data_IF_969155797412
#
_entry.id   IF_969155797412
#
_cell.length_a   1.000
_cell.length_b   1.000
_cell.length_c   1.000
_cell.angle_alpha   90.00
_cell.angle_beta   90.00
_cell.angle_gamma   90.00
#
_symmetry.space_group_name_H-M   'P 1'
#
loop_
_entity.id
_entity.type
_entity.pdbx_description
1 polymer ?
#
# COMPACT_ATOMS: atom_id res chain seq x y z
N UNK A 1 -0.05 -27.81 -8.65
CA UNK A 1 0.11 -26.41 -8.95
C UNK A 1 0.59 -25.87 -8.08
N UNK A 2 2.18 -25.16 -8.66
CA UNK A 2 2.71 -24.30 -7.75
C UNK A 2 2.56 -23.83 -7.33
N UNK A 3 1.99 -22.62 -6.30
CA UNK A 3 1.86 -21.51 -5.88
C UNK A 3 2.67 -20.78 -6.08
N UNK A 4 3.24 -19.59 -6.74
CA UNK A 4 4.49 -19.20 -7.50
C UNK A 4 5.00 -18.45 -6.09
N UNK A 5 6.39 -18.16 -5.89
CA UNK A 5 7.19 -17.93 -5.12
C UNK A 5 6.84 -15.64 -4.71
N UNK A 6 6.16 -15.67 -5.80
CA UNK A 6 5.68 -14.29 -5.67
C UNK A 6 4.75 -13.67 -5.36
N UNK A 7 3.59 -14.65 -4.60
CA UNK A 7 2.57 -14.12 -3.37
C UNK A 7 3.11 -14.54 -1.98
N UNK A 8 4.39 -14.93 -1.90
CA UNK A 8 4.73 -15.25 -0.03
C UNK A 8 4.82 -13.42 0.24
N UNK A 9 4.29 -12.97 1.74
CA UNK A 9 4.69 -11.99 1.89
C UNK A 9 5.54 -12.51 3.21
N UNK A 10 6.11 -11.60 3.40
CA UNK A 10 7.58 -11.66 4.20
C UNK A 10 7.22 -10.56 5.29
N UNK A 11 7.05 -10.85 6.44
CA UNK A 11 6.68 -9.61 7.18
C UNK A 11 7.69 -9.04 7.68
N UNK A 12 9.06 -9.48 7.96
CA UNK A 12 10.33 -8.84 8.31
C UNK A 12 11.02 -7.89 6.94
N UNK A 13 10.74 -8.89 5.89
CA UNK A 13 11.02 -7.70 4.62
C UNK A 13 9.91 -6.84 4.48
N UNK A 14 8.80 -6.69 4.60
CA UNK A 14 7.74 -5.86 4.72
C UNK A 14 8.40 -4.59 5.26
N UNK A 15 8.71 -4.76 6.86
CA UNK A 15 9.14 -4.41 7.90
C UNK A 15 10.52 -3.55 7.24
N UNK A 16 11.81 -4.44 7.14
CA UNK A 16 12.90 -3.71 6.85
C UNK A 16 12.18 -2.18 5.67
N UNK A 17 11.66 -2.94 4.45
CA UNK A 17 11.66 -2.32 3.64
C UNK A 17 11.04 -0.99 3.65
N UNK A 18 9.76 -0.77 4.48
CA UNK A 18 8.81 0.41 5.11
C UNK A 18 9.89 1.24 5.92
N UNK A 19 10.74 0.68 6.87
CA UNK A 19 11.75 1.22 7.55
C UNK A 19 12.74 1.82 6.96
N UNK A 20 13.31 1.73 5.61
CA UNK A 20 13.89 2.34 4.56
C UNK A 20 13.70 3.56 3.74
N UNK A 21 11.99 3.41 3.77
CA UNK A 21 11.69 4.66 3.00
C UNK A 21 11.59 5.98 4.00
N UNK A 22 12.06 5.43 5.35
CA UNK A 22 11.96 6.71 6.07
C UNK A 22 13.31 7.93 5.96
N UNK A 23 13.09 9.13 5.46
CA UNK A 23 14.43 10.04 5.74
C UNK A 23 13.96 10.92 6.26
N UNK A 24 13.56 10.91 8.07
CA UNK A 24 13.51 12.05 8.48
C UNK A 24 11.84 12.48 8.40
N UNK A 25 11.42 13.81 8.09
CA UNK A 25 10.14 13.73 8.11
C UNK A 25 10.03 13.59 6.54
N UNK A 26 10.52 13.11 5.66
CA UNK A 26 10.51 12.76 4.63
C UNK A 26 10.10 11.25 4.21
N UNK A 27 9.58 10.70 2.68
CA UNK A 27 10.12 9.66 2.06
C UNK A 27 10.73 9.32 1.13
N UNK A 28 11.71 8.55 0.66
CA UNK A 28 12.73 8.41 -0.62
C UNK A 28 11.85 7.33 -1.31
N UNK A 29 11.52 7.66 -2.27
CA UNK A 29 10.56 7.76 -3.91
C UNK A 29 10.76 5.94 -3.98
N UNK A 30 11.95 5.59 -4.56
CA UNK A 30 12.66 4.14 -4.46
C UNK A 30 12.55 3.08 -3.70
N UNK A 31 12.69 3.59 -2.17
CA UNK A 31 12.38 2.77 -1.34
C UNK A 31 11.13 2.45 -1.14
N UNK A 32 10.27 3.83 -1.42
CA UNK A 32 8.43 3.64 -1.25
C UNK A 32 8.12 2.42 -2.32
N UNK A 33 8.54 2.84 -3.59
CA UNK A 33 8.45 1.53 -4.60
C UNK A 33 8.52 0.44 -4.46
N UNK A 34 10.12 0.05 -3.49
CA UNK A 34 10.15 -1.18 -2.92
C UNK A 34 9.38 -1.76 -1.98
N UNK A 35 9.15 -1.04 -1.04
CA UNK A 35 8.14 -1.48 0.11
C UNK A 35 7.01 -1.62 -0.40
N UNK A 36 6.62 -0.61 -0.95
CA UNK A 36 5.01 -1.21 -1.70
C UNK A 36 4.88 -2.51 -2.90
N UNK A 37 6.06 -2.67 -3.65
CA UNK A 37 6.02 -3.72 -4.31
C UNK A 37 5.73 -4.90 -3.21
N UNK A 38 6.73 -5.14 -2.24
CA UNK A 38 6.67 -5.62 -1.25
C UNK A 38 5.48 -6.15 -0.93
N UNK A 39 4.90 -5.34 0.12
CA UNK A 39 3.44 -5.75 0.69
C UNK A 39 2.03 -5.47 -0.58
N UNK A 40 2.25 -5.54 -1.84
CA UNK A 40 1.33 -5.95 -2.83
C UNK A 40 1.55 -7.08 -2.86
N UNK A 41 2.32 -7.95 -3.23
CA UNK A 41 2.46 -9.67 -2.53
C UNK A 41 1.33 -10.05 -1.93
N UNK A 42 0.48 -9.39 -1.07
CA UNK A 42 -0.96 -9.87 -0.46
C UNK A 42 -1.99 -9.70 -1.35
N UNK A 43 -1.79 -9.11 -2.07
CA UNK A 43 -3.24 -8.00 -3.49
C UNK A 43 -2.88 -9.73 -4.69
N UNK A 44 -1.66 -10.04 -4.52
CA UNK A 44 -1.10 -11.20 -5.30
C UNK A 44 -2.25 -12.51 -4.99
N UNK A 45 -2.01 -13.37 -3.56
CA UNK A 45 -2.78 -14.19 -3.11
C UNK A 45 -3.93 -14.52 -3.22
N UNK A 46 -4.68 -13.06 -3.30
CA UNK A 46 -5.94 -13.25 -3.91
C UNK A 46 -6.62 -14.02 -5.08
N UNK A 47 -5.60 -13.98 -6.05
CA UNK A 47 -5.91 -14.47 -7.53
C UNK A 47 -6.34 -13.58 -8.48
N UNK A 48 -6.86 -14.35 -9.11
CA UNK A 48 -7.39 -14.11 -10.63
C UNK A 48 -8.54 -12.93 -10.26
N UNK A 49 -9.51 -12.93 -9.72
CA UNK A 49 -10.49 -11.96 -9.31
C UNK A 49 -9.73 -10.54 -9.23
N UNK A 50 -8.78 -10.51 -8.30
CA UNK A 50 -7.59 -9.21 -8.15
C UNK A 50 -6.96 -8.50 -9.14
N UNK A 51 -6.54 -9.05 -10.06
CA UNK A 51 -6.09 -8.91 -11.34
C UNK A 51 -5.92 -7.54 -11.41
N UNK A 52 -7.25 -6.88 -11.71
CA UNK A 52 -7.32 -5.25 -12.26
C UNK A 52 -6.89 -4.57 -10.71
N UNK A 53 -6.87 -5.11 -9.70
CA UNK A 53 -6.21 -4.42 -8.86
C UNK A 53 -4.44 -4.80 -8.52
N UNK A 54 -4.02 -5.86 -8.80
CA UNK A 54 -2.51 -6.07 -8.60
C UNK A 54 -1.56 -5.12 -9.91
N UNK A 55 -2.42 -5.44 -11.11
CA UNK A 55 -2.45 -4.40 -12.41
C UNK A 55 -2.41 -3.31 -12.14
N UNK A 56 -3.35 -2.66 -11.51
CA UNK A 56 -3.14 -0.87 -11.55
C UNK A 56 -1.95 -0.26 -10.36
N UNK A 57 -1.92 -1.41 -9.25
CA UNK A 57 -0.70 -1.23 -8.33
C UNK A 57 0.70 -1.19 -8.98
N UNK A 58 0.51 -2.22 -10.01
CA UNK A 58 2.04 -2.69 -10.40
C UNK A 58 2.39 -1.21 -11.76
N UNK A 59 1.56 -1.17 -12.88
CA UNK A 59 1.26 -0.20 -13.37
C UNK A 59 1.97 1.05 -12.35
N UNK A 60 1.29 1.45 -11.50
CA UNK A 60 1.77 2.53 -11.02
C UNK A 60 3.19 3.10 -10.12
N UNK A 61 3.70 1.94 -9.75
CA UNK A 61 4.94 1.58 -8.87
C UNK A 61 5.89 1.70 -10.29
N UNK A 62 5.29 1.46 -11.32
CA UNK A 62 5.91 1.27 -12.92
C UNK A 62 6.56 2.57 -13.08
N UNK A 63 5.15 3.56 -13.01
CA UNK A 63 5.22 4.69 -13.21
C UNK A 63 6.19 6.14 -12.53
N UNK A 64 6.31 5.54 -10.72
CA UNK A 64 6.91 6.04 -9.76
C UNK A 64 8.80 5.51 -10.45
N UNK A 65 8.66 4.56 -10.67
CA UNK A 65 10.02 4.28 -11.16
C UNK A 65 10.90 4.54 -12.41
N UNK A 66 9.96 4.91 -13.24
CA UNK A 66 10.09 4.96 -14.36
C UNK A 66 10.30 7.00 -15.06
N UNK A 67 9.45 7.54 -13.71
CA UNK A 67 9.92 9.18 -13.44
C UNK A 67 11.85 9.20 -12.45
N UNK A 68 11.69 8.34 -11.47
CA UNK A 68 12.54 8.62 -10.98
C UNK A 68 14.16 8.04 -11.77
N UNK A 69 13.92 7.02 -12.69
CA UNK A 69 15.16 6.72 -13.47
C UNK A 69 15.14 7.77 -14.31
N UNK A 70 14.03 8.44 -15.01
CA UNK A 70 14.36 9.95 -15.68
C UNK A 70 14.90 10.56 -15.18
N UNK A 71 14.53 11.43 -13.82
CA UNK A 71 15.24 12.37 -13.09
C UNK A 71 15.24 11.94 -11.42
N UNK A 72 16.70 11.47 -11.42
CA UNK A 72 17.19 11.15 -9.93
C UNK A 72 17.10 12.10 -8.97
N UNK A 73 17.15 13.06 -9.31
CA UNK A 73 17.46 14.45 -8.40
C UNK A 73 16.03 14.88 -8.07
N UNK A 74 15.02 14.90 -8.95
CA UNK A 74 13.57 15.15 -8.35
C UNK A 74 12.68 15.14 -8.08
N UNK A 75 12.91 13.37 -8.16
CA UNK A 75 11.93 12.27 -7.90
C UNK A 75 12.97 11.50 -6.79
N UNK A 76 13.90 11.48 -6.28
CA UNK A 76 14.75 11.36 -5.24
C UNK A 76 13.85 11.32 -4.01
N UNK A 77 13.27 11.79 -3.58
CA UNK A 77 11.96 11.56 -1.99
C UNK A 77 10.62 12.36 -2.79
N UNK A 78 9.90 12.29 -1.77
CA UNK A 78 8.45 12.49 -2.33
C UNK A 78 8.31 14.02 -2.08
N UNK A 79 8.73 14.75 -1.21
CA UNK A 79 8.73 16.40 -0.78
C UNK A 79 9.33 17.00 -1.99
N UNK A 80 10.66 16.36 -2.72
CA UNK A 80 11.50 16.77 -4.07
C UNK A 80 10.81 16.73 -5.24
N UNK A 81 9.93 15.50 -5.27
CA UNK A 81 8.71 15.50 -6.42
C UNK A 81 7.73 15.92 -6.09
N UNK A 82 7.56 16.52 -5.34
CA UNK A 82 6.18 17.50 -4.99
C UNK A 82 6.58 18.63 -5.64
N UNK A 83 7.72 19.42 -5.12
CA UNK A 83 8.22 20.46 -5.01
C UNK A 83 8.80 20.90 -6.58
N UNK A 84 9.34 19.84 -7.37
CA UNK A 84 9.37 19.91 -8.82
C UNK A 84 8.20 19.99 -9.54
N UNK A 85 7.49 18.99 -9.26
CA UNK A 85 5.97 18.99 -9.98
C UNK A 85 5.24 20.38 -10.05
N UNK A 86 5.44 20.77 -8.36
CA UNK A 86 4.57 21.98 -8.45
C UNK A 86 4.97 23.65 -9.45
N UNK A 87 6.22 23.45 -9.31
CA UNK A 87 7.16 24.37 -9.59
C UNK A 87 7.01 24.79 -11.51
N UNK A 88 6.52 23.42 -11.76
CA UNK A 88 6.68 23.36 -13.62
C UNK A 88 5.12 23.03 -13.71
N UNK A 89 4.26 23.44 -12.98
CA UNK A 89 3.00 23.57 -13.10
C UNK A 89 2.15 25.30 -12.27
N UNK A 90 3.13 25.66 -12.02
CA UNK A 90 2.91 27.10 -10.96
C UNK A 90 2.00 28.30 -11.94
N UNK A 91 1.52 28.10 -13.32
CA UNK A 91 1.00 29.33 -13.78
C UNK A 91 -0.42 28.32 -14.02
N UNK A 92 -0.23 27.15 -13.65
CA UNK A 92 -2.11 26.35 -14.37
C UNK A 92 -2.81 26.18 -12.66
N UNK A 93 -3.86 26.10 -12.62
CA UNK A 93 -4.70 25.81 -11.54
C UNK A 93 -4.86 24.27 -11.29
N UNK A 94 -4.93 23.74 -10.09
CA UNK A 94 -4.71 22.48 -9.46
C UNK A 94 -5.27 22.02 -10.33
N UNK A 95 -6.27 21.51 -10.59
CA UNK A 95 -7.56 21.24 -11.85
C UNK A 95 -6.66 20.30 -13.11
N UNK A 96 -5.22 21.41 -13.55
CA UNK A 96 -4.91 21.40 -14.58
C UNK A 96 -3.51 20.73 -14.58
N UNK A 97 -3.52 21.14 -13.45
CA UNK A 97 -1.53 20.49 -13.26
C UNK A 97 -1.12 18.97 -13.90
N UNK A 98 -0.38 18.67 -14.57
CA UNK A 98 0.53 17.63 -14.79
C UNK A 98 1.58 17.10 -14.03
N UNK A 99 0.59 16.41 -12.61
CA UNK A 99 1.36 16.20 -11.34
C UNK A 99 1.59 14.80 -11.75
N UNK A 100 2.14 14.26 -12.37
CA UNK A 100 1.69 12.40 -12.90
C UNK A 100 2.79 12.24 -12.01
N UNK A 101 3.61 11.89 -11.36
CA UNK A 101 3.94 11.66 -9.76
C UNK A 101 3.19 11.92 -8.84
N UNK A 102 2.83 12.65 -8.45
CA UNK A 102 2.27 12.92 -7.07
C UNK A 102 1.14 12.40 -6.85
N UNK A 103 -0.24 12.68 -8.57
CA UNK A 103 -1.33 12.12 -8.60
C UNK A 103 -0.67 10.67 -8.68
N UNK A 104 -0.16 9.66 -8.75
CA UNK A 104 0.20 8.30 -9.07
C UNK A 104 0.76 7.89 -7.46
N UNK A 105 1.04 8.87 -7.42
CA UNK A 105 1.41 8.00 -5.87
C UNK A 105 0.62 8.59 -4.73
N UNK A 106 -0.78 9.34 -4.84
CA UNK A 106 -1.61 9.48 -4.50
C UNK A 106 -2.35 8.46 -4.14
N UNK A 107 -2.75 7.52 -5.53
CA UNK A 107 -3.92 6.81 -5.53
C UNK A 107 -2.99 5.42 -4.95
N UNK A 108 -1.72 5.51 -4.65
CA UNK A 108 -1.04 3.91 -3.62
C UNK A 108 -0.85 4.56 -2.55
N UNK A 109 -0.64 5.95 -2.26
CA UNK A 109 -1.26 5.93 -0.59
C UNK A 109 -2.37 5.82 -0.18
N UNK A 110 -3.69 6.08 -0.64
CA UNK A 110 -4.75 6.27 -0.37
C UNK A 110 -5.05 4.68 -0.16
N UNK A 111 -4.64 3.71 -0.85
CA UNK A 111 -4.14 2.59 -1.07
C UNK A 111 -3.28 1.60 0.44
N UNK A 112 -2.37 2.59 0.29
CA UNK A 112 -1.92 1.83 1.84
C UNK A 112 -2.55 2.05 2.79
N UNK A 113 -3.31 2.73 3.26
CA UNK A 113 -4.47 3.20 4.21
C UNK A 113 -5.28 1.94 4.31
N UNK A 114 -5.61 1.64 3.24
CA UNK A 114 -6.69 0.51 3.62
C UNK A 114 -6.13 -0.72 3.64
N UNK A 115 -4.48 -0.78 3.28
CA UNK A 115 -3.75 -2.12 3.59
C UNK A 115 -3.48 -2.13 5.11
N UNK A 116 -2.54 -1.22 5.35
CA UNK A 116 -2.51 -1.24 6.97
C UNK A 116 -4.07 -1.70 7.81
N UNK A 117 -4.79 -0.76 7.88
CA UNK A 117 -6.44 -0.92 8.89
C UNK A 117 -6.71 -2.25 8.37
N UNK A 118 -6.92 -2.89 7.44
CA UNK A 118 -7.33 -4.44 6.99
C UNK A 118 -6.02 -4.84 7.79
N UNK A 119 -4.88 -5.21 8.00
CA UNK A 119 -4.22 -6.07 8.60
C UNK A 119 -4.41 -5.39 9.79
N UNK A 120 -4.16 -4.54 10.64
CA UNK A 120 -5.16 -4.00 11.75
C UNK A 120 -6.06 -4.87 12.35
N UNK A 121 -7.12 -5.05 12.01
CA UNK A 121 -8.43 -5.44 11.72
C UNK A 121 -8.44 -7.00 11.90
N UNK A 122 -7.31 -7.36 10.81
CA UNK A 122 -7.05 -8.75 10.41
C UNK A 122 -6.46 -9.41 12.08
N UNK A 123 -5.67 -8.33 13.03
CA UNK A 123 -4.80 -8.85 14.22
C UNK A 123 -5.89 -8.92 14.92
N UNK A 124 -7.06 -7.24 15.59
CA UNK A 124 -7.74 -7.01 16.68
C UNK A 124 -9.26 -8.06 16.49
N UNK A 125 -9.38 -8.28 15.44
CA UNK A 125 -11.03 -8.76 15.04
C UNK A 125 -11.32 -9.89 15.59
N UNK A 126 -12.39 -10.16 16.41
CA UNK A 126 -12.82 -11.07 16.99
C UNK A 126 -12.59 -12.49 16.19
N UNK A 127 -12.86 -13.74 16.52
CA UNK A 127 -11.82 -15.04 16.13
C UNK A 127 -13.24 -15.06 14.99
N UNK A 128 -14.56 -15.53 15.19
CA UNK A 128 -15.65 -15.53 14.33
C UNK A 128 -15.75 -14.51 12.92
N UNK A 129 -14.92 -13.37 13.37
CA UNK A 129 -15.21 -12.34 12.35
C UNK A 129 -14.88 -12.88 10.62
N UNK A 130 -15.02 -12.74 9.51
CA UNK A 130 -15.05 -12.52 8.25
C UNK A 130 -14.46 -12.05 7.50
N UNK A 131 -13.32 -12.51 6.72
CA UNK A 131 -12.12 -11.51 6.25
C UNK A 131 -13.18 -10.36 5.03
N UNK A 132 -13.85 -10.99 4.41
CA UNK A 132 -15.15 -10.00 3.47
C UNK A 132 -15.46 -9.10 4.01
N UNK A 133 -16.09 -9.26 5.08
CA UNK A 133 -16.62 -8.01 6.03
C UNK A 133 -15.71 -7.12 6.75
N UNK A 134 -14.80 -7.63 7.25
CA UNK A 134 -13.25 -6.98 7.42
C UNK A 134 -12.97 -5.86 5.85
N UNK A 135 -12.74 -6.68 5.15
CA UNK A 135 -12.06 -5.92 3.72
C UNK A 135 -13.36 -4.90 3.50
N UNK A 136 -14.73 -5.17 3.34
CA UNK A 136 -15.62 -4.35 3.20
C UNK A 136 -15.71 -3.30 3.98
N UNK A 137 -16.12 -3.48 4.96
CA UNK A 137 -15.90 -2.45 6.47
C UNK A 137 -15.18 -1.37 6.06
N UNK A 138 -13.42 -1.62 6.21
CA UNK A 138 -12.16 -0.94 5.93
C UNK A 138 -12.35 0.20 4.44
N UNK A 139 -12.52 -0.94 3.15
CA UNK A 139 -12.91 -0.16 2.27
C UNK A 139 -13.64 0.69 1.59
N UNK A 140 -14.75 0.70 2.76
CA UNK A 140 -16.08 1.66 2.57
C UNK A 140 -15.48 2.79 3.68
N UNK A 141 -14.50 2.72 5.11
CA UNK A 141 -13.98 3.68 5.34
C UNK A 141 -12.23 4.17 4.75
N UNK A 142 -12.13 4.33 4.07
CA UNK A 142 -10.94 4.52 3.31
C UNK A 142 -11.03 4.42 1.92
N UNK A 143 -11.30 3.61 0.98
CA UNK A 143 -11.02 4.19 -0.37
C UNK A 143 -12.24 4.48 -1.21
N UNK A 144 -13.43 3.98 -0.52
CA UNK A 144 -14.72 4.00 -1.32
C UNK A 144 -15.32 5.48 -1.90
N UNK A 145 -14.58 6.39 -1.04
CA UNK A 145 -14.86 7.72 -1.01
C UNK A 145 -14.05 8.30 -2.26
N UNK A 146 -13.12 7.99 -2.74
CA UNK A 146 -12.22 8.20 -3.64
C UNK A 146 -12.73 7.48 -5.04
N UNK A 147 -13.41 6.18 -5.15
CA UNK A 147 -14.03 5.35 -6.49
C UNK A 147 -15.49 5.56 -6.77
N UNK A 148 -15.12 6.07 -7.76
CA UNK A 148 -16.80 6.02 -8.94
C UNK A 148 -17.61 4.71 -8.42
N UNK A 149 -18.96 5.10 -8.62
CA UNK A 149 -19.91 4.06 -8.21
C UNK A 149 -19.75 2.56 -8.80
N UNK A 150 -19.26 2.69 -10.13
CA UNK A 150 -18.84 1.35 -10.68
C UNK A 150 -17.86 0.63 -10.07
N UNK A 151 -16.85 0.97 -9.90
CA UNK A 151 -16.08 0.35 -8.96
C UNK A 151 -15.72 0.03 -7.36
N UNK A 152 -16.64 1.18 -6.88
CA UNK A 152 -17.62 0.23 -5.50
C UNK A 152 -18.44 -0.51 -5.42
N UNK A 153 -18.96 -0.79 -6.73
CA UNK A 153 -20.00 -1.87 -7.02
C UNK A 153 -18.86 -3.18 -7.31
N UNK A 154 -17.99 -3.40 -8.07
CA UNK A 154 -16.88 -4.21 -8.28
C UNK A 154 -16.23 -4.70 -7.13
N UNK A 155 -15.29 -3.50 -5.83
CA UNK A 155 -15.37 -4.24 -5.18
C UNK A 155 -15.99 -5.10 -4.00
N UNK A 156 -17.33 -4.63 -3.92
CA UNK A 156 -18.64 -5.17 -3.42
C UNK A 156 -19.05 -6.89 -4.20
N UNK A 157 -18.14 -7.11 -5.22
CA UNK A 157 -18.52 -8.54 -5.73
C UNK A 157 -17.19 -9.04 -5.45
N UNK A 158 -15.90 -8.46 -5.55
CA UNK A 158 -14.58 -8.88 -5.40
C UNK A 158 -14.27 -9.72 -4.06
N UNK A 159 -14.79 -9.06 -2.70
CA UNK A 159 -14.75 -9.56 -1.63
C UNK A 159 -15.48 -10.64 -0.87
N UNK A 160 -16.15 -11.29 -1.99
CA UNK A 160 -16.57 -12.62 -1.90
C UNK A 160 -15.56 -13.34 -1.96
N UNK A 161 -14.94 -13.12 -3.27
CA UNK A 161 -13.55 -14.33 -3.81
C UNK A 161 -12.45 -14.54 -2.77
N UNK A 162 -12.58 -13.17 -1.30
CA UNK A 162 -10.87 -13.38 -0.91
C UNK A 162 -11.21 -14.80 0.06
N UNK A 163 -10.03 -15.36 0.43
CA UNK A 163 -9.77 -16.24 0.77
C UNK A 163 -10.89 -16.17 2.67
N UNK A 164 -10.70 -17.78 3.52
CA UNK A 164 -11.38 -17.04 4.89
C UNK A 164 -9.92 -16.56 5.05
N UNK A 165 -10.24 -16.32 6.54
CA UNK A 165 -9.38 -15.16 7.82
C UNK A 165 -8.35 -16.36 7.87
N UNK A 166 -8.85 -17.52 8.16
CA UNK A 166 -7.89 -18.68 8.69
C UNK A 166 -6.96 -18.71 7.59
N UNK A 167 -7.39 -19.12 6.71
CA UNK A 167 -6.21 -19.71 5.17
C UNK A 167 -5.08 -18.53 5.09
N UNK A 168 -5.66 -17.24 5.13
CA UNK A 168 -5.05 -16.28 4.59
C UNK A 168 -4.13 -15.78 5.90
N UNK A 169 -4.55 -16.06 7.42
CA UNK A 169 -3.43 -15.79 8.18
C UNK A 169 -2.45 -17.34 8.17
N UNK A 170 -2.87 -18.48 7.92
CA UNK A 170 -1.91 -19.68 8.12
C UNK A 170 -0.72 -19.43 6.59
N UNK A 171 -1.46 -18.76 5.40
CA UNK A 171 -0.69 -18.55 4.35
C UNK A 171 0.75 -17.86 4.97
N UNK A 172 0.34 -16.45 5.19
CA UNK A 172 1.32 -15.41 5.91
C UNK A 172 2.01 -16.03 6.94
N UNK A 173 1.94 -16.86 7.87
CA UNK A 173 2.88 -17.59 8.91
C UNK A 173 3.71 -18.78 7.79
N UNK A 174 3.20 -19.07 7.26
CA UNK A 174 4.11 -20.68 6.33
C UNK A 174 4.79 -19.39 5.13
N UNK A 175 4.27 -18.53 5.04
CA UNK A 175 5.73 -17.84 4.20
C UNK A 175 6.86 -16.89 4.91
N UNK A 176 6.78 -17.27 6.04
CA UNK A 176 7.92 -16.67 6.88
C UNK A 176 9.05 -17.67 6.64
N UNK A 177 10.26 -17.31 6.68
CA UNK A 177 11.61 -17.80 7.00
C UNK A 177 11.93 -18.39 7.86
N UNK A 178 12.14 -19.74 7.87
CA UNK A 178 12.19 -20.64 9.29
C UNK A 178 13.43 -19.71 10.64
N UNK A 179 14.25 -18.87 10.23
CA UNK A 179 15.15 -18.07 10.66
C UNK A 179 14.45 -16.97 11.08
N UNK A 180 13.57 -16.35 10.32
CA UNK A 180 12.78 -15.38 11.13
C UNK A 180 12.03 -15.10 12.87
N UNK A 181 11.93 -16.42 12.73
CA UNK A 181 11.31 -16.72 14.60
C UNK A 181 9.69 -16.61 14.29
N UNK A 182 9.33 -15.88 13.49
CA UNK A 182 7.74 -16.04 13.61
C UNK A 182 7.11 -16.90 12.59
N UNK A 183 7.30 -18.19 13.29
CA UNK A 183 6.65 -19.59 13.57
C UNK A 183 5.10 -19.94 13.87
N UNK A 184 4.45 -18.59 14.33
CA UNK A 184 3.23 -19.18 15.06
C UNK A 184 2.28 -17.80 14.68
N UNK A 185 0.99 -17.60 14.27
CA UNK A 185 -0.05 -16.69 14.37
C UNK A 185 0.17 -15.69 15.39
N UNK A 186 0.51 -15.92 16.74
CA UNK A 186 0.56 -14.96 17.60
C UNK A 186 2.03 -14.27 17.54
N UNK A 187 3.38 -15.05 17.09
CA UNK A 187 4.30 -14.05 16.77
C UNK A 187 4.12 -13.70 15.87
N UNK A 188 3.42 -13.91 14.37
CA UNK A 188 3.29 -13.14 13.24
C UNK A 188 2.38 -11.67 13.62
N UNK A 189 1.52 -12.17 14.43
CA UNK A 189 0.02 -11.17 14.94
C UNK A 189 0.83 -9.89 15.90
N UNK A 190 1.95 -9.99 16.51
CA UNK A 190 2.46 -9.31 17.44
C UNK A 190 3.95 -8.58 16.77
N UNK A 191 4.35 -9.42 15.93
CA UNK A 191 5.56 -8.92 15.08
C UNK A 191 4.94 -7.58 14.46
N UNK A 192 3.62 -7.69 13.29
CA UNK A 192 2.70 -7.16 12.65
C UNK A 192 2.61 -5.99 13.44
N UNK A 193 1.78 -5.91 14.46
CA UNK A 193 1.05 -4.58 15.42
C UNK A 193 2.60 -4.27 15.97
N UNK A 194 3.23 -4.57 16.69
CA UNK A 194 4.47 -4.07 17.14
C UNK A 194 5.40 -3.57 16.64
N UNK A 195 5.78 -3.76 15.35
CA UNK A 195 6.85 -3.09 14.55
C UNK A 195 6.34 -2.91 12.75
N UNK A 196 5.46 -3.84 12.13
CA UNK A 196 4.99 -3.35 11.02
C UNK A 196 4.32 -2.26 10.85
N UNK A 197 3.19 -2.35 11.25
CA UNK A 197 2.08 -1.84 11.11
C UNK A 197 2.79 -0.09 11.65
N UNK A 198 3.09 0.24 12.88
CA UNK A 198 3.53 1.42 13.13
C UNK A 198 4.76 1.91 12.48
N UNK A 199 5.52 0.98 11.55
CA UNK A 199 6.11 1.60 10.33
C UNK A 199 5.98 1.93 8.97
N UNK A 200 5.12 1.25 8.63
CA UNK A 200 4.51 1.53 7.78
C UNK A 200 3.32 2.48 7.83
N UNK A 201 2.48 3.29 8.89
CA UNK A 201 1.69 4.20 9.43
C UNK A 201 2.70 5.28 9.85
N UNK A 202 3.87 5.00 9.96
CA UNK A 202 4.86 6.25 10.37
C UNK A 202 4.99 6.73 8.55
N UNK A 203 5.23 5.83 7.42
CA UNK A 203 5.65 5.85 5.85
C UNK A 203 4.61 7.21 5.41
N UNK A 204 3.09 6.25 5.58
CA UNK A 204 2.08 6.93 5.63
C UNK A 204 1.71 8.54 6.01
N UNK A 205 1.83 8.75 7.47
CA UNK A 205 1.87 9.98 8.06
C UNK A 205 2.96 11.30 7.16
N UNK A 206 4.05 10.50 7.38
CA UNK A 206 4.97 11.51 6.14
C UNK A 206 4.55 12.30 4.99
N UNK A 207 4.03 10.71 3.94
CA UNK A 207 3.53 11.10 2.51
C UNK A 207 2.38 11.99 3.07
N UNK A 208 1.67 11.38 4.24
CA UNK A 208 0.15 12.84 4.34
C UNK A 208 0.66 13.93 4.69
N UNK A 209 1.70 14.28 5.00
CA UNK A 209 2.02 15.67 6.17
C UNK A 209 2.25 16.18 4.66
N UNK A 210 3.15 15.48 3.99
CA UNK A 210 3.63 16.32 2.43
C UNK A 210 2.86 16.47 1.84
N UNK A 211 1.95 16.18 1.45
CA UNK A 211 0.67 16.26 0.80
C UNK A 211 -0.73 17.06 1.37
N UNK A 212 -0.85 17.46 2.33
CA UNK A 212 -1.28 18.42 3.44
C UNK A 212 -0.52 19.80 2.54
N UNK A 213 0.79 19.97 3.14
CA UNK A 213 2.15 21.29 3.38
C UNK A 213 1.73 21.45 1.61
N UNK A 214 1.57 20.87 0.83
CA UNK A 214 1.43 21.33 -0.47
C UNK A 214 -0.08 21.25 -1.12
N UNK A 215 -0.20 21.13 -0.26
CA UNK A 215 -2.46 21.36 -1.23
C UNK A 215 -2.59 19.58 -2.34
N UNK A 216 -2.19 19.05 -2.28
CA UNK A 216 -2.16 17.66 -2.93
C UNK A 216 -2.76 16.63 -2.92
N UNK A 217 -3.85 16.94 -1.94
CA UNK A 217 -4.16 15.56 -1.36
C UNK A 217 -5.77 15.47 -2.10
N UNK A 218 -6.47 16.92 -2.73
CA UNK A 218 -7.21 16.56 -4.34
C UNK A 218 -6.50 16.33 -5.33
N UNK A 219 -5.84 15.96 -5.95
CA UNK A 219 -5.23 15.77 -7.62
C UNK A 219 -6.03 14.73 -8.03
N UNK A 220 -6.88 15.44 -8.92
CA UNK A 220 -7.61 14.81 -10.14
C UNK A 220 -7.01 12.97 -10.91
#
# INVERSE_FOLDING_TARGET
MGHSDNASLNLYNVYNKFKACVNGDDVLLPEYCEAYTEVSKLLVYFGNLFYFVTSDVSHKVSELRDLYAADKINYKSVEQMVLYEEKQNEHLPVKKRKCVGSRTLLRLHRALLFVIDLMQEICRAPPDEQLKTMARSVYDKTLAQYHPWPIRKAVGVAVYALPTREHLVHHIVQSQPPESGLLTNEQCSEFLTSHTLPVMRKVYNCIQAVFEKHDMLNLP
#
